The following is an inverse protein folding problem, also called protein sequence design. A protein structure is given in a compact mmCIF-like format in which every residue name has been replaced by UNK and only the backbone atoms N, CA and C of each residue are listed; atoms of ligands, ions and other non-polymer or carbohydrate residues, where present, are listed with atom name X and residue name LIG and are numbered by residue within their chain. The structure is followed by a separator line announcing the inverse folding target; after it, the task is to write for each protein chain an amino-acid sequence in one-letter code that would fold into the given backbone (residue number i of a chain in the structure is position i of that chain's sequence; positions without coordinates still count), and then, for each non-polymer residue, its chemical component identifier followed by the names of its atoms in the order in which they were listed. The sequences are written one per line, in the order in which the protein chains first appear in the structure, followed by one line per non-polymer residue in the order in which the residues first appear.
data_IF_228930558473
#
_entry.id   IF_228930558473
#
_cell.length_a   1.000
_cell.length_b   1.000
_cell.length_c   1.000
_cell.angle_alpha   90.00
_cell.angle_beta   90.00
_cell.angle_gamma   90.00
#
_symmetry.space_group_name_H-M   'P 1'
#
loop_
_entity.id
_entity.type
_entity.pdbx_description
1 polymer ?
#
# COMPACT_ATOMS: atom_id res chain seq x y z
N UNK A 1 -16.43 -6.30 -28.85
CA UNK A 1 -14.94 -6.01 -28.29
C UNK A 1 -14.71 -7.74 -27.70
N UNK A 2 -13.63 -8.32 -28.14
CA UNK A 2 -13.03 -9.68 -27.70
C UNK A 2 -12.96 -9.57 -26.29
N UNK A 3 -13.80 -10.72 -25.91
CA UNK A 3 -13.44 -11.01 -24.00
C UNK A 3 -12.43 -10.79 -23.78
N UNK A 4 -11.41 -11.31 -24.17
CA UNK A 4 -9.91 -10.91 -23.89
C UNK A 4 -9.57 -9.54 -23.34
N UNK A 5 -9.97 -8.57 -24.51
CA UNK A 5 -9.62 -6.92 -24.44
C UNK A 5 -10.43 -6.23 -23.07
N UNK A 6 -11.94 -6.90 -23.37
CA UNK A 6 -12.48 -6.23 -21.87
C UNK A 6 -12.02 -7.14 -20.34
N UNK A 7 -11.52 -8.04 -20.45
CA UNK A 7 -10.97 -8.60 -19.31
C UNK A 7 -9.53 -7.68 -18.91
N UNK A 8 -9.06 -7.16 -19.90
CA UNK A 8 -8.02 -6.20 -19.52
C UNK A 8 -8.12 -5.10 -19.22
N UNK A 9 -8.75 -4.19 -20.10
CA UNK A 9 -9.51 -3.14 -19.66
C UNK A 9 -9.77 -3.37 -17.88
N UNK A 10 -10.50 -3.92 -17.63
CA UNK A 10 -10.97 -4.30 -16.25
C UNK A 10 -9.80 -4.60 -15.31
N UNK A 11 -8.80 -5.10 -15.37
CA UNK A 11 -7.83 -5.30 -14.89
C UNK A 11 -6.98 -3.94 -14.51
N UNK A 12 -6.47 -3.20 -16.03
CA UNK A 12 -6.13 -1.88 -15.88
C UNK A 12 -6.54 -0.76 -14.75
N UNK A 13 -8.52 -0.59 -14.96
CA UNK A 13 -9.32 -0.16 -14.03
C UNK A 13 -8.71 -0.60 -12.24
N UNK A 14 -8.98 -1.44 -12.25
CA UNK A 14 -8.23 -2.23 -10.64
C UNK A 14 -6.91 -1.56 -10.06
N UNK A 15 -6.07 -1.53 -10.99
CA UNK A 15 -4.93 -1.39 -11.02
C UNK A 15 -4.58 0.14 -10.32
N UNK A 16 -5.70 1.31 -11.39
CA UNK A 16 -5.72 2.02 -11.27
C UNK A 16 -6.53 2.75 -10.12
N UNK A 17 -7.34 2.39 -9.60
CA UNK A 17 -8.32 2.48 -8.71
C UNK A 17 -7.27 2.04 -7.14
N UNK A 18 -6.95 0.82 -7.08
CA UNK A 18 -6.38 0.26 -6.18
C UNK A 18 -5.13 1.34 -6.09
N UNK A 19 -4.43 1.95 -6.96
CA UNK A 19 -3.11 2.49 -7.04
C UNK A 19 -3.37 4.17 -6.50
N UNK A 20 -4.47 4.06 -6.32
CA UNK A 20 -5.39 5.95 -6.14
C UNK A 20 -5.55 5.60 -4.75
N UNK A 21 -6.36 4.75 -4.68
CA UNK A 21 -7.14 4.71 -3.16
C UNK A 21 -5.69 4.13 -2.04
N UNK A 22 -4.78 3.52 -2.41
CA UNK A 22 -3.43 2.97 -1.21
C UNK A 22 -2.78 4.09 -1.48
N UNK A 23 -2.12 5.41 -2.41
CA UNK A 23 -1.80 6.04 -1.77
C UNK A 23 -2.87 6.81 -1.11
N UNK A 24 -3.69 7.66 -1.66
CA UNK A 24 -5.11 8.52 -0.45
C UNK A 24 -5.24 7.95 0.97
N UNK A 25 -4.85 6.72 0.85
CA UNK A 25 -4.52 5.80 2.35
C UNK A 25 -3.41 6.20 3.02
N UNK A 26 -2.04 6.05 1.86
CA UNK A 26 -0.71 6.26 2.74
C UNK A 26 -0.81 7.74 3.22
N UNK A 27 -1.21 8.67 2.40
CA UNK A 27 -1.02 10.30 2.56
C UNK A 27 -1.63 10.36 4.24
N UNK A 28 -2.83 9.94 4.25
CA UNK A 28 -3.94 10.18 5.54
C UNK A 28 -2.68 9.31 6.60
N UNK A 29 -2.17 7.86 6.74
CA UNK A 29 -1.33 7.46 7.37
C UNK A 29 -0.10 8.42 7.52
N UNK A 30 0.48 8.48 6.85
CA UNK A 30 1.26 9.37 7.09
C UNK A 30 1.27 10.75 8.08
N UNK A 31 0.25 11.66 7.73
CA UNK A 31 -0.26 12.83 9.07
C UNK A 31 -0.66 12.24 9.73
N UNK A 32 -0.66 11.28 10.08
CA UNK A 32 -1.72 10.46 11.33
C UNK A 32 -0.28 9.92 12.25
N UNK A 33 0.23 9.57 11.40
CA UNK A 33 1.58 9.54 12.37
C UNK A 33 2.57 10.73 12.88
N UNK A 34 2.23 11.49 12.03
CA UNK A 34 3.01 12.87 12.32
C UNK A 34 2.58 13.60 13.47
N UNK A 35 1.34 13.12 13.70
CA UNK A 35 0.64 14.01 14.74
C UNK A 35 0.60 13.04 16.09
N UNK A 36 1.12 11.62 16.22
CA UNK A 36 1.47 10.97 17.14
C UNK A 36 2.68 10.89 17.30
N UNK A 37 3.72 11.09 16.43
CA UNK A 37 4.88 11.56 16.74
C UNK A 37 4.98 12.85 17.54
N UNK A 38 4.31 13.87 17.53
CA UNK A 38 4.10 15.57 17.87
C UNK A 38 4.02 15.29 19.11
N UNK A 39 2.51 14.36 19.25
CA UNK A 39 1.45 13.98 20.54
C UNK A 39 3.01 13.14 21.71
N UNK A 40 3.64 12.30 21.53
CA UNK A 40 4.73 11.61 22.03
C UNK A 40 6.07 11.87 22.13
N UNK A 41 6.49 12.98 21.08
CA UNK A 41 7.29 14.02 21.89
C UNK A 41 6.96 15.00 23.16
N UNK A 42 5.83 15.56 23.38
CA UNK A 42 4.84 16.23 24.18
C UNK A 42 4.23 15.45 25.84
N UNK A 43 4.44 14.21 25.21
CA UNK A 43 4.37 12.87 26.21
C UNK A 43 5.46 13.42 27.24
N UNK A 44 5.47 13.47 28.64
CA UNK A 44 6.66 13.74 29.74
C UNK A 44 5.97 12.50 30.58
N UNK A 45 4.63 12.24 30.43
CA UNK A 45 4.52 10.81 31.15
C UNK A 45 4.57 9.51 30.41
N UNK A 46 4.87 9.12 29.16
CA UNK A 46 5.43 8.18 28.77
C UNK A 46 6.83 8.16 28.89
N UNK A 47 7.42 6.58 29.43
CA UNK A 47 8.88 6.03 29.15
C UNK A 47 9.27 5.84 28.22
N UNK A 48 10.42 6.33 27.71
CA UNK A 48 11.65 5.90 27.27
C UNK A 48 10.94 4.11 26.17
N UNK A 49 10.95 3.32 27.25
CA UNK A 49 10.83 1.84 26.73
C UNK A 49 9.25 2.06 25.77
N UNK A 50 8.20 2.84 26.26
CA UNK A 50 7.05 3.27 26.07
C UNK A 50 6.91 3.96 24.30
N UNK A 51 8.00 4.68 24.77
CA UNK A 51 8.26 5.35 23.12
C UNK A 51 8.70 4.69 22.37
N UNK A 52 10.16 3.71 22.19
CA UNK A 52 10.51 2.92 21.36
C UNK A 52 9.52 2.21 21.00
N UNK A 53 8.47 1.20 22.22
CA UNK A 53 7.95 -0.16 21.25
C UNK A 53 6.60 1.12 20.32
N UNK A 54 6.07 2.04 20.67
CA UNK A 54 5.26 2.46 19.69
C UNK A 54 6.09 3.06 18.40
N UNK A 55 7.02 3.59 18.29
CA UNK A 55 7.98 3.57 16.96
C UNK A 55 7.98 2.26 15.96
N UNK A 56 8.51 1.44 17.16
CA UNK A 56 8.96 -0.17 16.59
C UNK A 56 7.25 -0.44 15.99
N UNK A 57 6.36 -0.30 16.50
CA UNK A 57 4.80 -0.93 15.70
C UNK A 57 4.52 0.20 14.50
N UNK A 58 4.83 1.83 14.77
CA UNK A 58 4.69 2.14 13.46
C UNK A 58 5.64 2.00 12.13
N UNK A 59 6.82 1.47 12.59
CA UNK A 59 7.61 0.88 11.40
C UNK A 59 7.30 -0.35 11.00
N UNK A 60 7.12 -1.33 11.47
CA UNK A 60 6.17 -2.30 11.52
C UNK A 60 5.02 -2.30 10.68
N UNK A 61 3.63 -1.15 10.88
CA UNK A 61 2.94 -0.59 10.15
C UNK A 61 3.29 -0.73 8.87
N UNK A 62 3.74 0.76 9.05
CA UNK A 62 4.62 1.44 7.21
C UNK A 62 5.13 -0.35 6.38
N UNK A 63 5.75 -0.73 7.40
CA UNK A 63 6.67 -1.99 6.26
C UNK A 63 5.70 -3.02 6.14
N UNK A 64 4.69 -3.33 6.84
CA UNK A 64 3.43 -3.89 6.48
C UNK A 64 2.53 -3.62 4.84
N UNK A 65 1.78 -2.46 5.03
CA UNK A 65 1.66 -1.80 4.10
C UNK A 65 2.75 -1.67 2.92
N UNK A 66 3.77 -1.78 2.45
CA UNK A 66 5.05 -0.94 1.82
C UNK A 66 4.38 -2.98 0.99
N UNK A 67 4.96 -3.68 1.74
CA UNK A 67 5.23 -4.88 1.96
C UNK A 67 3.66 -5.72 0.91
N UNK A 68 2.11 -5.49 1.39
CA UNK A 68 1.01 -5.55 0.59
C UNK A 68 1.03 -4.81 -0.29
N UNK A 69 1.19 -3.08 -0.82
CA UNK A 69 1.53 -2.78 -1.97
C UNK A 69 2.81 -3.29 -3.17
N UNK A 70 3.54 -3.78 -2.55
CA UNK A 70 4.63 -5.13 -3.14
C UNK A 70 4.29 -6.10 -3.92
N UNK A 71 3.22 -7.03 -2.62
CA UNK A 71 2.87 -7.86 -3.09
C UNK A 71 1.10 -7.74 -4.79
N UNK A 72 0.47 -6.63 -4.03
CA UNK A 72 -0.53 -6.21 -5.06
C UNK A 72 0.31 -6.36 -6.55
N UNK A 73 1.74 -5.17 -6.36
CA UNK A 73 1.76 -4.99 -7.68
C UNK A 73 2.69 -6.56 -8.68
N UNK A 74 2.79 -7.03 -7.93
CA UNK A 74 3.38 -8.12 -8.27
C UNK A 74 2.59 -8.97 -8.89
N UNK A 75 1.37 -9.04 -8.21
CA UNK A 75 0.30 -9.95 -8.98
C UNK A 75 -0.36 -9.27 -10.17
N UNK A 76 -0.25 -8.11 -9.96
CA UNK A 76 -0.79 -6.85 -11.37
C UNK A 76 0.02 -7.52 -12.66
N UNK A 77 1.44 -7.61 -12.20
CA UNK A 77 2.18 -7.89 -13.76
C UNK A 77 2.38 -9.29 -13.92
N UNK A 78 1.94 -10.28 -12.93
CA UNK A 78 1.82 -11.57 -13.09
C UNK A 78 0.54 -11.52 -14.50
N UNK A 79 -0.69 -11.67 -14.36
CA UNK A 79 -2.03 -11.26 -14.91
C UNK A 79 -1.47 -10.59 -16.22
N UNK A 80 -0.51 -9.64 -16.00
CA UNK A 80 -0.51 -8.31 -17.21
C UNK A 80 0.26 -9.72 -18.46
N UNK A 81 0.99 -10.08 -17.81
CA UNK A 81 1.99 -11.11 -18.34
C UNK A 81 1.88 -12.31 -18.93
N UNK A 82 0.57 -12.71 -17.66
CA UNK A 82 -0.58 -13.85 -18.79
C UNK A 82 -1.15 -13.42 -19.96
N UNK A 83 -1.79 -12.14 -19.75
CA UNK A 83 -2.38 -11.52 -20.91
C UNK A 83 -1.64 -11.88 -22.54
N UNK A 84 -0.06 -11.24 -21.70
CA UNK A 84 0.34 -10.69 -23.31
C UNK A 84 0.84 -12.03 -23.93
N UNK A 85 1.10 -13.30 -22.94
CA UNK A 85 1.40 -14.56 -23.51
C UNK A 85 0.36 -14.97 -24.06
N UNK A 86 -1.24 -15.11 -23.73
CA UNK A 86 -2.31 -15.51 -24.76
C UNK A 86 -2.37 -14.74 -26.17
N UNK A 87 -1.62 -13.08 -26.27
CA UNK A 87 -1.93 -12.65 -27.55
C UNK A 87 -1.01 -12.72 -28.24
N UNK A 88 -0.35 -13.39 -27.98
CA UNK A 88 1.51 -13.72 -28.75
C UNK A 88 0.96 -15.38 -29.68
N UNK A 89 0.05 -16.14 -28.73
CA UNK A 89 -0.51 -17.33 -29.63
C UNK A 89 -1.23 -16.86 -30.61
#
# INVERSE_FOLDING_TARGET
MEPTQIAQQMIDFYKATFDNSFKAMTMLQEQNEKMVEMFLSQATWLPEEGKKALNDWINAYKKGRDDFKKAVDDSFKKVESFFAGINKG
#
